data_IF_495105432334
#
_entry.id   IF_495105432334
#
_cell.length_a   1.000
_cell.length_b   1.000
_cell.length_c   1.000
_cell.angle_alpha   90.00
_cell.angle_beta   90.00
_cell.angle_gamma   90.00
#
_symmetry.space_group_name_H-M   'P 1'
#
loop_
_entity.id
_entity.type
_entity.pdbx_description
1 polymer ?
#
# COMPACT_ATOMS: atom_id res chain seq x y z
N UNK A 1 -8.63 15.57 6.54
CA UNK A 1 -7.70 14.45 6.45
C UNK A 1 -6.74 14.18 7.10
N UNK A 2 -6.00 15.67 7.60
CA UNK A 2 -5.04 14.91 9.01
C UNK A 2 -5.91 15.11 10.60
N UNK A 3 -7.06 15.40 10.86
CA UNK A 3 -8.00 15.33 12.04
C UNK A 3 -7.92 13.61 12.45
N UNK A 4 -8.45 13.22 11.45
CA UNK A 4 -9.26 11.94 11.38
C UNK A 4 -8.11 10.72 11.82
N UNK A 5 -6.55 10.85 11.26
CA UNK A 5 -5.54 10.27 11.34
C UNK A 5 -5.17 10.01 12.62
N UNK A 6 -5.46 11.22 13.22
CA UNK A 6 -4.80 11.17 14.65
C UNK A 6 -5.74 10.39 15.57
N UNK A 7 -6.70 10.39 14.83
CA UNK A 7 -8.22 9.57 16.23
C UNK A 7 -8.09 8.00 15.83
N UNK A 8 -7.54 7.42 14.45
CA UNK A 8 -7.88 6.03 14.29
C UNK A 8 -5.96 5.57 15.11
N UNK A 9 -4.95 6.23 15.37
CA UNK A 9 -4.11 6.31 15.79
C UNK A 9 -4.11 5.95 17.37
N UNK A 10 -4.50 7.15 18.36
CA UNK A 10 -5.20 7.00 19.59
C UNK A 10 -5.65 5.99 19.55
N UNK A 11 -6.81 5.62 19.11
CA UNK A 11 -7.94 4.06 19.53
C UNK A 11 -7.18 3.18 18.77
N UNK A 12 -5.86 2.93 17.89
CA UNK A 12 -5.20 1.66 18.29
C UNK A 12 -4.40 1.72 19.49
N UNK A 13 -3.79 2.84 20.04
CA UNK A 13 -3.20 2.54 21.27
C UNK A 13 -4.10 2.26 22.45
N UNK A 14 -5.39 2.73 22.53
CA UNK A 14 -6.21 1.96 23.56
C UNK A 14 -6.64 0.43 22.98
N UNK A 15 -6.42 0.19 22.29
CA UNK A 15 -6.61 -0.91 22.22
C UNK A 15 -5.37 -1.99 22.54
N UNK A 16 -3.76 -1.72 22.27
CA UNK A 16 -3.42 -2.33 22.28
C UNK A 16 -2.52 -1.89 24.15
N UNK A 17 -3.17 -1.07 24.42
CA UNK A 17 -3.06 -1.08 26.39
C UNK A 17 -4.38 -1.88 27.01
N UNK A 18 -5.40 -2.08 26.25
CA UNK A 18 -5.85 -2.83 26.73
C UNK A 18 -5.96 -4.22 26.51
N UNK A 19 -5.67 -4.87 25.50
CA UNK A 19 -5.12 -5.98 24.74
C UNK A 19 -3.94 -6.37 25.85
N UNK A 20 -2.98 -5.80 26.56
CA UNK A 20 -1.79 -5.60 27.35
C UNK A 20 -2.17 -5.97 28.27
N UNK A 21 -3.03 -4.91 28.95
CA UNK A 21 -3.46 -5.54 30.54
C UNK A 21 -4.74 -6.41 30.66
N UNK A 22 -5.45 -7.29 29.57
CA UNK A 22 -6.28 -8.31 29.69
C UNK A 22 -5.13 -9.18 29.68
N UNK A 23 -3.88 -9.33 28.82
CA UNK A 23 -2.96 -10.12 28.51
C UNK A 23 -2.22 -10.85 30.29
N UNK A 24 -1.84 -9.91 31.43
CA UNK A 24 -1.44 -9.25 32.34
C UNK A 24 -2.05 -9.89 32.94
N UNK A 25 -3.38 -9.72 33.32
CA UNK A 25 -4.23 -9.94 34.23
C UNK A 25 -4.71 -11.50 34.46
N UNK A 26 -4.98 -12.16 32.69
CA UNK A 26 -5.46 -13.49 32.56
C UNK A 26 -3.50 -13.93 32.95
N UNK A 27 -2.38 -13.93 32.80
CA UNK A 27 -1.07 -14.13 33.77
C UNK A 27 -0.95 -14.49 35.17
N UNK A 28 -1.42 -13.05 35.66
CA UNK A 28 -1.59 -12.87 37.25
C UNK A 28 -2.84 -13.44 37.86
N UNK A 29 -3.07 -14.42 37.32
CA UNK A 29 -4.77 -14.82 38.26
C UNK A 29 -3.96 -15.65 38.71
N UNK A 30 -3.88 -15.65 40.61
CA UNK A 30 -3.65 -16.04 41.29
C UNK A 30 -4.90 -17.16 42.19
N UNK A 31 -4.96 -18.39 42.84
CA UNK A 31 -5.74 -18.78 43.23
C UNK A 31 -6.73 -18.40 44.79
N UNK A 32 -6.40 -16.47 44.19
CA UNK A 32 -7.21 -15.59 45.49
C UNK A 32 -8.57 -16.14 45.18
N UNK A 33 -9.30 -16.28 46.14
CA UNK A 33 -10.84 -16.05 46.11
C UNK A 33 -11.32 -15.18 45.88
N UNK A 34 -10.80 -13.89 45.94
CA UNK A 34 -10.98 -12.87 45.81
C UNK A 34 -10.16 -12.18 44.77
N UNK A 35 -10.08 -12.65 42.94
CA UNK A 35 -9.96 -11.88 42.07
C UNK A 35 -10.02 -10.30 42.05
N UNK A 36 -9.16 -9.91 41.46
CA UNK A 36 -9.03 -8.22 41.39
C UNK A 36 -10.38 -7.60 40.44
N UNK A 37 -11.57 -7.71 41.11
CA UNK A 37 -12.83 -7.52 39.79
C UNK A 37 -12.56 -6.07 39.67
N UNK A 38 -12.27 -5.25 40.50
CA UNK A 38 -12.09 -3.64 39.89
C UNK A 38 -10.92 -3.41 38.89
N UNK A 39 -9.67 -4.34 38.65
CA UNK A 39 -8.87 -3.81 37.60
C UNK A 39 -9.55 -4.62 35.93
N UNK A 40 -10.33 -5.73 36.05
CA UNK A 40 -11.23 -6.33 35.32
C UNK A 40 -12.16 -5.08 34.66
N UNK A 41 -12.95 -4.91 35.57
CA UNK A 41 -14.19 -3.40 35.92
C UNK A 41 -13.63 -2.35 34.82
N UNK A 42 -12.23 -1.87 35.55
CA UNK A 42 -11.68 -0.88 34.87
C UNK A 42 -11.59 -1.26 33.27
N UNK A 43 -10.91 -1.94 32.85
CA UNK A 43 -10.24 -2.75 31.62
C UNK A 43 -11.45 -3.22 30.80
N UNK A 44 -12.58 -3.34 31.32
CA UNK A 44 -13.85 -4.20 30.40
C UNK A 44 -14.62 -2.06 30.07
N UNK A 45 -14.56 -1.35 30.77
CA UNK A 45 -14.98 -0.03 30.66
C UNK A 45 -14.25 0.18 29.64
N UNK A 46 -12.84 0.45 29.66
CA UNK A 46 -11.37 0.81 28.89
C UNK A 46 -12.02 0.42 27.27
N UNK A 47 -12.26 -1.11 27.40
CA UNK A 47 -13.00 -1.04 25.86
C UNK A 47 -13.88 -0.99 25.56
N UNK A 48 -15.15 -0.44 26.54
CA UNK A 48 -16.56 -0.11 26.13
C UNK A 48 -15.86 1.46 25.38
N UNK A 49 -15.05 2.23 26.07
CA UNK A 49 -14.47 3.55 25.41
C UNK A 49 -14.03 3.35 23.81
N UNK A 50 -13.23 2.56 24.14
CA UNK A 50 -12.74 2.41 22.61
C UNK A 50 -13.15 1.97 21.38
N UNK A 51 -14.19 1.08 22.08
CA UNK A 51 -14.87 0.74 21.08
C UNK A 51 -16.12 1.86 20.62
N UNK A 52 -16.29 2.51 21.34
CA UNK A 52 -17.20 3.89 20.90
C UNK A 52 -16.28 4.39 20.13
N UNK A 53 -15.60 5.04 20.07
CA UNK A 53 -14.69 5.23 19.23
C UNK A 53 -14.00 4.86 17.71
N UNK A 54 -13.76 3.33 18.04
CA UNK A 54 -13.89 2.48 16.67
C UNK A 54 -14.99 2.45 15.82
N UNK A 55 -16.14 2.27 16.47
CA UNK A 55 -17.47 2.49 15.92
C UNK A 55 -17.80 3.76 14.87
N UNK A 56 -17.04 4.57 15.15
CA UNK A 56 -17.11 5.91 15.02
C UNK A 56 -16.55 5.97 13.54
N UNK A 57 -15.08 5.22 13.87
CA UNK A 57 -13.94 5.01 12.97
C UNK A 57 -14.92 4.24 11.74
N UNK A 58 -15.75 3.11 11.95
CA UNK A 58 -15.72 2.11 11.32
C UNK A 58 -17.10 2.35 10.35
N UNK A 59 -17.98 3.18 11.05
CA UNK A 59 -18.76 3.68 9.60
C UNK A 59 -18.48 4.78 9.07
N UNK A 60 -17.68 5.91 9.43
CA UNK A 60 -16.54 6.67 8.71
C UNK A 60 -16.15 6.25 7.31
N UNK A 61 -15.51 4.86 7.91
CA UNK A 61 -14.26 4.32 7.13
C UNK A 61 -15.34 3.56 6.56
N UNK A 62 -16.16 2.77 6.42
CA UNK A 62 -16.80 1.69 6.08
C UNK A 62 -16.50 0.70 6.43
N UNK A 63 -15.82 0.52 7.18
CA UNK A 63 -15.19 -0.96 7.40
C UNK A 63 -16.14 -1.97 7.96
N UNK A 64 -16.54 -2.88 7.25
CA UNK A 64 -17.69 -4.35 7.77
C UNK A 64 -17.17 -5.08 9.23
N UNK A 65 -16.64 -4.68 9.81
CA UNK A 65 -15.53 -4.89 11.21
C UNK A 65 -16.70 -4.70 12.25
N UNK A 66 -17.68 -5.46 13.33
CA UNK A 66 -17.81 -5.65 14.19
C UNK A 66 -17.60 -5.89 15.87
N UNK A 67 -17.14 -5.25 16.79
CA UNK A 67 -16.70 -5.85 17.59
C UNK A 67 -18.29 -6.20 18.51
N UNK A 68 -18.14 -7.35 19.50
CA UNK A 68 -19.28 -7.35 20.75
C UNK A 68 -19.30 -6.39 21.78
N UNK A 69 -20.20 -6.45 22.74
CA UNK A 69 -20.29 -6.10 23.70
C UNK A 69 -19.81 -6.89 24.44
N UNK A 70 -18.42 -6.60 25.54
CA UNK A 70 -18.49 -7.50 26.67
C UNK A 70 -18.67 -6.80 27.62
N UNK A 71 -19.60 -7.38 28.36
CA UNK A 71 -20.38 -7.28 29.66
C UNK A 71 -19.67 -8.24 31.25
N UNK A 72 -19.68 -7.51 32.44
CA UNK A 72 -19.11 -7.52 33.64
C UNK A 72 -20.04 -8.94 33.81
N UNK A 73 -21.23 -8.74 33.27
CA UNK A 73 -22.79 -9.75 33.89
C UNK A 73 -22.22 -11.30 32.86
N UNK A 74 -22.16 -12.44 33.87
CA UNK A 74 -22.43 -13.62 33.49
C UNK A 74 -22.20 -14.63 34.26
N UNK A 75 -22.79 -15.26 34.52
CA UNK A 75 -22.81 -16.46 35.68
C UNK A 75 -22.06 -17.30 36.85
N UNK A 76 -22.28 -17.96 37.59
CA UNK A 76 -21.93 -18.27 38.55
C UNK A 76 -20.81 -18.99 38.96
N UNK A 77 -19.97 -18.72 38.42
CA UNK A 77 -18.28 -19.76 38.42
C UNK A 77 -17.84 -18.88 39.33
N UNK A 78 -16.47 -19.01 39.75
CA UNK A 78 -15.83 -18.35 40.15
C UNK A 78 -14.93 -17.74 39.74
N UNK A 79 -14.13 -16.57 40.54
CA UNK A 79 -14.09 -15.14 40.59
C UNK A 79 -12.94 -15.37 39.37
N UNK A 80 -11.89 -16.53 39.75
CA UNK A 80 -10.88 -16.48 38.18
C UNK A 80 -10.96 -17.18 37.56
N UNK A 81 -11.90 -18.31 37.15
CA UNK A 81 -13.04 -18.36 35.91
C UNK A 81 -13.37 -17.62 34.99
N UNK A 82 -13.70 -16.58 35.47
CA UNK A 82 -14.49 -15.26 35.32
C UNK A 82 -13.37 -14.48 34.65
N UNK A 83 -12.47 -13.85 35.33
CA UNK A 83 -11.44 -13.34 35.07
C UNK A 83 -10.52 -13.72 33.95
N UNK A 84 -10.38 -15.12 33.68
CA UNK A 84 -9.88 -15.87 32.77
C UNK A 84 -10.80 -15.61 30.78
N UNK A 85 -11.77 -15.66 31.58
CA UNK A 85 -12.81 -15.89 30.28
C UNK A 85 -12.87 -14.26 29.41
N UNK A 86 -13.60 -13.71 30.59
CA UNK A 86 -13.41 -11.90 30.23
C UNK A 86 -12.22 -11.49 29.82
N UNK A 87 -11.18 -11.81 30.30
CA UNK A 87 -10.07 -11.44 29.82
C UNK A 87 -9.65 -11.76 28.40
N UNK A 88 -9.95 -13.19 28.29
CA UNK A 88 -9.98 -13.79 26.86
C UNK A 88 -10.94 -13.40 25.51
N UNK A 89 -12.44 -12.75 26.02
CA UNK A 89 -12.52 -12.04 25.09
C UNK A 89 -12.66 -10.61 24.88
N UNK A 90 -11.79 -10.19 25.78
CA UNK A 90 -11.08 -8.77 25.31
C UNK A 90 -10.24 -9.18 24.22
N UNK A 91 -9.13 -9.67 24.43
CA UNK A 91 -7.68 -10.44 23.60
C UNK A 91 -8.15 -10.64 22.19
N UNK A 92 -9.27 -11.48 22.18
CA UNK A 92 -9.83 -11.66 21.00
C UNK A 92 -10.73 -10.38 20.04
N UNK A 93 -11.18 -9.41 21.29
CA UNK A 93 -12.08 -8.39 20.13
C UNK A 93 -11.34 -6.95 19.90
N UNK A 94 -10.43 -6.82 20.76
CA UNK A 94 -8.80 -6.37 20.76
C UNK A 94 -8.14 -6.59 19.66
N UNK A 95 -7.49 -7.59 19.28
CA UNK A 95 -7.22 -8.33 18.18
C UNK A 95 -7.82 -7.94 17.18
N UNK A 96 -9.11 -8.30 16.64
CA UNK A 96 -10.25 -7.54 15.58
C UNK A 96 -9.86 -6.20 15.44
N UNK A 97 -10.07 -5.46 16.46
CA UNK A 97 -9.99 -3.76 16.23
C UNK A 97 -8.60 -3.32 15.86
N UNK A 98 -7.53 -3.91 16.24
CA UNK A 98 -6.04 -3.73 15.69
C UNK A 98 -5.93 -3.71 14.57
N UNK A 99 -6.57 -5.03 14.12
CA UNK A 99 -5.88 -5.29 12.67
C UNK A 99 -7.11 -4.81 11.55
N UNK A 100 -8.34 -4.23 12.36
CA UNK A 100 -8.75 -3.41 11.60
C UNK A 100 -8.53 -1.95 11.38
N UNK A 101 -7.60 -0.88 12.79
CA UNK A 101 -7.32 -0.07 12.39
C UNK A 101 -5.78 0.01 12.02
N UNK A 102 -4.82 -1.10 11.86
CA UNK A 102 -3.64 -1.02 10.81
C UNK A 102 -3.89 -1.64 9.92
N UNK A 103 -4.89 -2.15 9.32
CA UNK A 103 -5.59 -1.42 8.02
C UNK A 103 -5.92 -0.37 7.15
N UNK A 104 -5.79 0.77 8.29
CA UNK A 104 -6.42 2.05 7.92
C UNK A 104 -5.28 2.92 8.35
N UNK A 105 -4.14 2.65 8.98
CA UNK A 105 -2.56 2.78 8.94
C UNK A 105 -1.88 3.00 7.79
N UNK A 106 -1.80 4.07 6.82
CA UNK A 106 -0.15 3.79 5.87
C UNK A 106 0.51 3.09 6.41
N UNK A 107 1.16 1.77 5.77
CA UNK A 107 2.13 1.06 6.12
C UNK A 107 3.42 1.85 6.10
N UNK A 108 3.30 2.90 5.22
CA UNK A 108 4.64 3.66 4.95
C UNK A 108 5.29 4.45 5.61
N UNK A 109 6.42 4.89 5.94
CA UNK A 109 7.42 5.54 6.21
C UNK A 109 7.19 6.72 5.99
N UNK A 110 7.63 7.97 6.95
CA UNK A 110 7.21 9.49 6.44
C UNK A 110 8.18 9.43 5.30
N UNK A 111 9.31 8.90 4.85
CA UNK A 111 10.26 8.99 3.67
C UNK A 111 9.63 8.58 2.35
N UNK A 112 8.66 7.01 2.95
CA UNK A 112 7.69 6.72 1.76
C UNK A 112 6.73 7.69 1.36
N UNK A 113 6.17 8.22 2.23
CA UNK A 113 4.91 9.16 2.04
C UNK A 113 5.55 10.25 0.76
N UNK A 114 6.61 10.93 1.43
CA UNK A 114 7.38 11.88 0.56
C UNK A 114 7.50 11.39 -0.79
N UNK A 115 8.14 10.37 -0.88
CA UNK A 115 8.44 9.38 -2.66
C UNK A 115 7.00 9.06 -3.38
N UNK A 116 5.99 8.96 -2.42
CA UNK A 116 4.96 8.51 -3.13
C UNK A 116 3.78 9.56 -3.61
N UNK A 117 3.97 10.66 -3.02
CA UNK A 117 3.36 12.11 -3.16
C UNK A 117 4.31 12.80 -4.38
N UNK A 118 5.61 12.62 -4.46
CA UNK A 118 6.40 12.80 -5.50
C UNK A 118 6.14 11.88 -6.76
N UNK A 119 5.38 10.60 -7.06
CA UNK A 119 5.16 9.67 -7.96
C UNK A 119 3.66 9.97 -8.41
N UNK A 120 2.74 10.19 -7.57
CA UNK A 120 1.60 11.20 -7.99
C UNK A 120 1.72 12.21 -8.87
N UNK A 121 2.16 13.39 -8.59
CA UNK A 121 2.79 14.63 -8.83
C UNK A 121 3.36 14.40 -10.52
N UNK A 122 4.03 13.35 -10.38
CA UNK A 122 5.05 13.05 -11.49
C UNK A 122 3.95 12.40 -12.86
N UNK A 123 3.19 11.47 -12.22
CA UNK A 123 1.50 11.05 -12.62
C UNK A 123 0.73 11.82 -13.14
N UNK A 124 0.72 13.24 -12.81
CA UNK A 124 -0.15 13.73 -13.28
C UNK A 124 0.52 15.11 -14.47
N UNK A 125 1.31 14.91 -14.69
CA UNK A 125 2.09 15.51 -15.80
C UNK A 125 2.80 14.79 -16.77
N UNK A 126 2.57 13.22 -16.65
CA UNK A 126 1.89 12.67 -17.58
C UNK A 126 0.92 12.82 -18.72
N UNK A 127 -0.28 12.83 -17.95
CA UNK A 127 -1.50 13.38 -18.28
C UNK A 127 -2.38 14.00 -19.76
N UNK A 128 -3.00 12.92 -20.55
CA UNK A 128 -2.96 12.59 -21.65
C UNK A 128 -1.42 13.12 -22.71
N UNK A 129 -0.71 12.57 -22.35
CA UNK A 129 1.11 12.63 -22.79
C UNK A 129 1.28 10.84 -23.02
N UNK A 130 0.47 9.77 -22.53
CA UNK A 130 0.78 8.90 -22.93
C UNK A 130 -0.81 8.01 -23.51
N UNK A 131 -0.76 7.01 -24.78
CA UNK A 131 -1.77 6.87 -25.35
C UNK A 131 -3.07 6.59 -24.71
N UNK A 132 -2.74 5.29 -23.80
CA UNK A 132 -3.49 4.81 -23.22
C UNK A 132 -3.97 4.96 -21.61
N UNK A 133 -4.93 5.64 -21.32
CA UNK A 133 -5.30 6.86 -20.12
C UNK A 133 -5.69 5.30 -19.20
N UNK A 134 -5.38 3.91 -19.03
CA UNK A 134 -5.33 3.12 -18.38
C UNK A 134 -4.06 3.04 -17.50
N UNK A 135 -2.56 3.78 -17.97
CA UNK A 135 -1.98 3.96 -17.23
C UNK A 135 -2.17 4.00 -15.64
N UNK A 136 -2.99 5.31 -15.63
CA UNK A 136 -3.04 6.17 -14.48
C UNK A 136 -3.78 5.43 -13.61
N UNK A 137 -5.20 4.98 -14.07
CA UNK A 137 -5.74 4.27 -12.76
C UNK A 137 -4.85 3.01 -12.48
N UNK A 138 -4.11 2.30 -13.03
CA UNK A 138 -2.98 1.03 -12.94
C UNK A 138 -2.21 1.72 -11.67
N UNK A 139 -1.62 2.93 -12.20
CA UNK A 139 -0.57 3.56 -11.04
C UNK A 139 -1.06 3.48 -9.56
N UNK A 140 -2.27 4.67 -9.96
CA UNK A 140 -2.97 5.03 -8.95
C UNK A 140 -3.31 3.61 -7.85
N UNK A 141 -3.91 2.90 -8.68
CA UNK A 141 -4.09 1.97 -7.68
C UNK A 141 -2.89 0.84 -7.11
N UNK A 142 -2.21 1.11 -7.99
CA UNK A 142 -0.78 0.38 -7.15
C UNK A 142 0.04 1.28 -6.15
N UNK A 143 -0.05 2.49 -6.06
CA UNK A 143 0.14 3.40 -4.80
C UNK A 143 -0.86 3.48 -3.91
N UNK A 144 -1.97 2.81 -4.02
CA UNK A 144 -2.94 2.57 -2.77
C UNK A 144 -3.02 1.89 -2.06
N UNK A 145 -2.33 0.28 -3.29
CA UNK A 145 -2.08 -0.77 -2.61
C UNK A 145 -0.97 -0.81 -1.65
N UNK A 146 0.31 -0.01 -2.05
CA UNK A 146 1.15 -0.04 -2.04
C UNK A 146 0.93 0.88 0.16
N UNK A 147 0.17 2.05 0.13
CA UNK A 147 -0.31 2.87 1.09
C UNK A 147 -0.93 2.17 2.16
N UNK A 148 -1.48 0.64 1.62
CA UNK A 148 -2.32 -0.27 2.89
C UNK A 148 -1.38 -1.67 2.97
N UNK A 149 -0.50 -1.07 2.96
CA UNK A 149 0.86 -2.56 2.66
C UNK A 149 0.87 -3.49 1.91
N UNK A 150 -0.02 -3.65 1.38
CA UNK A 150 -0.27 -4.65 0.02
C UNK A 150 0.48 -4.86 -0.91
N UNK A 151 2.28 -4.80 -1.02
CA UNK A 151 3.14 -4.81 -1.19
C UNK A 151 2.90 -5.56 -2.86
N UNK A 152 2.78 -6.93 -2.65
CA UNK A 152 2.46 -7.55 -3.50
C UNK A 152 1.51 -7.02 -4.87
N UNK A 153 0.53 -6.71 -4.56
CA UNK A 153 -0.64 -6.21 -5.19
C UNK A 153 -0.53 -5.16 -5.73
N UNK A 154 0.18 -4.46 -5.00
CA UNK A 154 1.00 -3.17 -5.65
C UNK A 154 2.15 -3.47 -6.81
N UNK A 155 3.04 -4.49 -6.38
CA UNK A 155 4.17 -4.92 -7.12
C UNK A 155 3.69 -5.88 -9.02
N UNK A 156 2.19 -6.32 -8.66
CA UNK A 156 1.89 -7.14 -9.57
C UNK A 156 1.44 -5.95 -10.59
N UNK A 157 0.59 -5.12 -10.26
CA UNK A 157 -0.37 -4.09 -11.03
C UNK A 157 1.12 -3.53 -11.77
N UNK A 158 1.93 -2.73 -10.74
CA UNK A 158 3.28 -1.80 -11.20
C UNK A 158 4.22 -2.56 -12.48
N UNK A 159 3.89 -4.09 -12.15
CA UNK A 159 5.02 -5.25 -12.90
C UNK A 159 3.98 -4.91 -14.54
N UNK A 160 2.79 -4.66 -14.64
CA UNK A 160 2.08 -4.95 -15.81
C UNK A 160 1.85 -3.69 -16.39
N UNK A 161 2.14 -2.38 -15.39
CA UNK A 161 2.34 -0.71 -16.65
C UNK A 161 3.78 -0.99 -16.78
N UNK A 162 4.65 -1.73 -16.06
CA UNK A 162 6.07 -1.40 -17.07
C UNK A 162 6.34 -1.95 -18.45
N UNK A 163 5.54 -3.53 -18.07
CA UNK A 163 5.41 -4.70 -19.80
C UNK A 163 4.42 -3.79 -20.72
N UNK A 164 3.76 -2.88 -20.10
CA UNK A 164 2.86 -2.01 -20.80
C UNK A 164 3.85 -0.85 -21.52
N UNK A 165 4.62 -0.41 -20.95
CA UNK A 165 5.21 1.15 -21.50
C UNK A 165 6.64 0.21 -22.10
N UNK A 166 7.34 -0.86 -21.63
CA UNK A 166 7.71 -1.66 -22.47
C UNK A 166 7.83 -1.87 -23.86
N UNK A 167 6.79 -1.81 -24.40
CA UNK A 167 6.32 -2.62 -25.48
C UNK A 167 5.54 -1.34 -26.45
N UNK A 168 5.56 -0.27 -26.01
CA UNK A 168 5.40 0.95 -26.76
C UNK A 168 6.27 1.52 -27.48
N UNK A 169 7.85 1.03 -26.99
CA UNK A 169 9.03 1.28 -27.45
C UNK A 169 9.26 0.60 -28.13
N UNK A 170 9.62 1.47 -29.64
CA UNK A 170 10.23 0.16 -31.26
C UNK A 170 10.75 -0.67 -30.38
N UNK A 171 11.17 -1.45 -31.19
CA UNK A 171 12.26 -2.56 -30.91
C UNK A 171 11.63 -4.31 -30.48
N UNK A 172 12.39 -5.37 -30.73
CA UNK A 172 11.57 -6.34 -30.73
C UNK A 172 12.64 -6.89 -29.17
N UNK A 173 14.09 -6.92 -29.09
CA UNK A 173 14.66 -6.91 -27.93
C UNK A 173 14.91 -5.64 -27.29
N UNK A 174 15.19 -5.93 -25.94
CA UNK A 174 15.65 -4.64 -25.11
C UNK A 174 16.86 -3.87 -25.95
N UNK A 175 18.12 -4.60 -26.81
CA UNK A 175 19.17 -3.72 -27.25
C UNK A 175 18.25 -2.56 -28.15
N UNK A 176 17.54 -3.65 -29.45
CA UNK A 176 16.61 -2.61 -30.36
C UNK A 176 16.06 -1.72 -29.51
N UNK A 177 15.43 -1.85 -28.69
CA UNK A 177 14.91 -0.30 -27.86
C UNK A 177 15.68 0.28 -27.38
N UNK A 178 17.05 0.18 -26.46
CA UNK A 178 17.34 1.54 -26.30
C UNK A 178 18.71 2.05 -27.55
N UNK A 179 18.73 1.05 -28.40
CA UNK A 179 19.41 1.74 -29.58
C UNK A 179 17.99 2.41 -30.57
N UNK A 180 16.97 2.66 -30.42
CA UNK A 180 15.74 3.24 -30.88
C UNK A 180 16.12 4.53 -29.82
N UNK A 181 15.49 4.56 -28.90
CA UNK A 181 15.56 5.27 -27.60
C UNK A 181 17.11 6.27 -27.85
N UNK A 182 18.23 5.87 -28.26
CA UNK A 182 19.15 6.99 -28.52
C UNK A 182 19.63 7.23 -29.61
N UNK A 183 18.90 6.54 -30.86
CA UNK A 183 18.97 7.68 -32.16
C UNK A 183 18.01 8.80 -32.41
N UNK A 184 16.96 8.34 -31.44
CA UNK A 184 16.29 9.43 -31.10
C UNK A 184 16.71 10.75 -30.30
N UNK A 185 18.05 10.35 -29.88
CA UNK A 185 18.38 11.28 -28.46
C UNK A 185 17.60 11.18 -27.16
N UNK A 186 17.28 10.32 -26.83
CA UNK A 186 16.31 10.13 -25.74
C UNK A 186 17.01 9.41 -24.20
N UNK A 187 18.61 9.00 -24.60
CA UNK A 187 18.95 8.51 -23.75
C UNK A 187 20.26 9.11 -23.88
N UNK A 188 21.15 9.52 -23.02
CA UNK A 188 22.92 9.54 -22.99
C UNK A 188 23.64 9.22 -23.56
N UNK A 189 24.99 9.32 -23.98
CA UNK A 189 25.76 9.25 -24.63
C UNK A 189 26.40 7.58 -24.02
N UNK A 190 26.11 6.76 -22.67
CA UNK A 190 26.22 5.81 -21.77
C UNK A 190 24.94 4.89 -21.76
N UNK A 191 24.79 4.52 -23.20
CA UNK A 191 23.62 3.40 -23.54
C UNK A 191 23.67 2.20 -22.51
N UNK A 192 24.72 1.95 -22.21
CA UNK A 192 24.90 0.69 -20.92
C UNK A 192 24.00 1.29 -19.82
N UNK A 193 23.75 2.30 -19.02
CA UNK A 193 22.69 2.38 -17.85
C UNK A 193 21.60 2.51 -18.32
N UNK A 194 20.93 2.86 -19.59
CA UNK A 194 19.87 2.94 -20.10
C UNK A 194 19.34 1.47 -20.24
N UNK A 195 20.37 0.77 -20.66
CA UNK A 195 19.80 -0.52 -20.97
C UNK A 195 20.01 -1.55 -19.44
N UNK A 196 20.78 -1.07 -18.49
CA UNK A 196 20.83 -1.87 -17.57
C UNK A 196 19.30 -1.60 -16.76
N UNK A 197 18.85 -0.88 -16.60
CA UNK A 197 18.00 0.33 -16.39
C UNK A 197 16.43 -0.66 -17.04
N UNK A 198 16.62 0.00 -18.61
CA UNK A 198 15.39 -1.01 -19.02
C UNK A 198 14.91 -2.69 -18.89
N UNK A 199 16.34 -3.01 -19.02
CA UNK A 199 16.80 -4.69 -19.08
C UNK A 199 16.08 -4.84 -17.36
N UNK A 200 16.64 -4.36 -16.27
CA UNK A 200 16.53 -5.07 -14.67
C UNK A 200 15.04 -4.39 -14.53
N UNK A 201 13.98 -3.15 -14.57
CA UNK A 201 12.61 -3.19 -14.77
C UNK A 201 11.83 -4.24 -15.31
N UNK A 202 12.50 -4.77 -16.81
CA UNK A 202 11.66 -5.79 -17.26
C UNK A 202 11.56 -7.10 -16.50
N UNK A 203 13.01 -6.72 -16.05
CA UNK A 203 12.96 -8.64 -15.62
C UNK A 203 12.55 -8.99 -14.38
N UNK A 204 12.58 -7.39 -13.47
CA UNK A 204 11.40 -7.56 -11.87
C UNK A 204 10.81 -7.30 -12.37
N UNK A 205 9.57 -7.28 -12.93
CA UNK A 205 8.55 -6.93 -13.27
C UNK A 205 8.02 -8.63 -14.40
N UNK A 206 8.61 -9.39 -14.85
CA UNK A 206 8.78 -10.56 -15.03
C UNK A 206 9.14 -11.86 -14.00
N UNK A 207 9.88 -11.24 -13.17
CA UNK A 207 10.11 -12.09 -11.79
C UNK A 207 8.98 -12.38 -11.05
N UNK A 208 8.47 -10.72 -10.40
CA UNK A 208 6.74 -10.98 -9.95
C UNK A 208 6.20 -12.21 -10.20
N UNK A 209 5.89 -12.01 -11.51
CA UNK A 209 4.73 -12.94 -12.32
C UNK A 209 6.11 -14.40 -12.18
N UNK A 210 7.20 -14.60 -12.31
CA UNK A 210 7.47 -16.02 -12.33
C UNK A 210 6.95 -17.41 -11.40
N UNK A 211 7.32 -18.36 -11.73
CA UNK A 211 6.81 -19.71 -10.82
C UNK A 211 7.30 -19.51 -9.40
N UNK A 212 8.26 -19.10 -9.34
CA UNK A 212 8.84 -18.53 -7.59
C UNK A 212 7.72 -18.40 -6.85
N UNK A 213 6.60 -18.78 -6.08
CA UNK A 213 5.59 -18.66 -5.38
C UNK A 213 6.42 -18.12 -3.95
N UNK A 214 7.62 -18.21 -3.55
CA UNK A 214 8.40 -17.60 -2.57
C UNK A 214 8.55 -15.91 -2.42
N UNK A 215 8.58 -15.66 -3.41
CA UNK A 215 9.51 -14.53 -4.04
C UNK A 215 8.20 -12.98 -3.94
N UNK A 216 8.29 -12.92 -2.21
CA UNK A 216 7.15 -11.95 -1.90
C UNK A 216 8.50 -10.78 -2.00
N UNK A 217 7.46 -9.06 -2.50
CA UNK A 217 8.43 -7.78 -2.87
C UNK A 217 8.08 -7.07 -1.39
N UNK A 218 9.42 -6.72 -0.92
CA UNK A 218 9.43 -6.18 0.15
C UNK A 218 8.79 -4.55 -0.04
N UNK A 219 8.56 -3.31 1.17
CA UNK A 219 8.74 -2.33 0.40
C UNK A 219 9.37 -1.31 0.04
N UNK A 220 10.76 -1.58 -0.07
CA UNK A 220 11.74 -0.73 -0.46
C UNK A 220 11.48 -1.52 -1.96
N UNK A 221 11.49 -2.37 -2.22
CA UNK A 221 11.39 -3.42 -3.40
C UNK A 221 10.36 -2.61 -4.34
N UNK A 222 9.12 -2.11 -3.98
CA UNK A 222 8.03 -2.02 -4.22
C UNK A 222 8.08 -0.52 -5.14
N UNK A 223 8.55 -0.14 -3.82
CA UNK A 223 8.66 1.48 -3.83
C UNK A 223 9.90 1.95 -5.02
N UNK A 224 10.67 0.98 -5.16
CA UNK A 224 12.01 1.22 -6.20
C UNK A 224 11.06 0.71 -7.88
N UNK A 225 10.34 -0.26 -7.61
CA UNK A 225 9.71 -0.69 -8.70
C UNK A 225 8.64 0.65 -9.55
N UNK A 226 7.34 0.92 -8.36
CA UNK A 226 6.88 1.99 -9.18
C UNK A 226 7.67 3.92 -9.34
N UNK A 227 8.51 3.72 -8.73
CA UNK A 227 9.73 4.79 -9.15
C UNK A 227 9.85 4.77 -10.85
N UNK A 228 10.20 2.99 -10.88
CA UNK A 228 10.64 2.81 -12.23
C UNK A 228 9.60 2.80 -13.13
N UNK A 229 8.64 2.11 -12.68
CA UNK A 229 6.97 2.43 -13.55
C UNK A 229 6.99 3.86 -13.90
N UNK A 230 6.62 4.44 -12.76
CA UNK A 230 6.68 6.20 -13.41
C UNK A 230 7.86 6.91 -14.40
N UNK A 231 9.20 6.42 -14.44
CA UNK A 231 10.09 6.42 -15.63
C UNK A 231 10.05 6.07 -16.95
N UNK A 232 9.25 4.66 -16.85
CA UNK A 232 8.85 4.02 -18.01
C UNK A 232 7.95 4.69 -18.44
N UNK A 233 6.92 5.35 -17.70
CA UNK A 233 6.21 6.27 -18.60
C UNK A 233 5.96 7.58 -19.23
N UNK A 234 7.61 8.17 -18.56
CA UNK A 234 7.79 9.53 -18.98
C UNK A 234 8.61 9.04 -20.32
N UNK A 235 9.46 8.17 -20.45
CA UNK A 235 10.24 7.61 -21.76
C UNK A 235 9.08 7.78 -22.79
N UNK A 236 8.11 6.78 -22.76
CA UNK A 236 6.86 6.35 -23.54
C UNK A 236 6.34 7.13 -23.80
N UNK A 237 5.85 9.00 -23.11
CA UNK A 237 5.79 9.57 -23.38
C UNK A 237 6.55 10.54 -24.47
N UNK A 238 7.89 10.63 -23.87
CA UNK A 238 8.71 11.92 -24.95
C UNK A 238 8.46 10.95 -26.14
N UNK A 239 8.88 9.74 -26.22
CA UNK A 239 8.74 8.67 -27.62
C UNK A 239 7.60 9.38 -28.62
N UNK A 240 6.55 9.28 -28.20
CA UNK A 240 5.39 9.95 -28.50
C UNK A 240 5.19 11.17 -29.06
N UNK A 241 5.79 11.70 -28.32
CA UNK A 241 5.85 13.45 -28.82
C UNK A 241 6.65 13.41 -29.86
N UNK A 242 7.86 12.91 -30.09
CA UNK A 242 9.04 12.65 -30.81
C UNK A 242 8.50 11.88 -32.42
N UNK A 243 7.84 10.91 -32.40
CA UNK A 243 7.31 10.62 -33.43
C UNK A 243 6.20 11.30 -33.95
N UNK A 244 5.10 11.93 -33.06
CA UNK A 244 4.46 13.11 -33.46
C UNK A 244 5.11 14.27 -34.53
N UNK A 245 6.11 14.98 -33.74
CA UNK A 245 6.95 15.65 -34.38
C UNK A 245 7.48 15.33 -35.54
N UNK A 246 8.01 13.89 -36.10
CA UNK A 246 8.53 13.82 -37.01
C UNK A 246 7.26 12.97 -38.23
N UNK A 247 6.38 12.82 -38.07
CA UNK A 247 4.76 12.90 -39.07
C UNK A 247 4.88 14.08 -39.64
N UNK A 248 4.38 15.67 -38.53
CA UNK A 248 4.33 16.84 -39.25
C UNK A 248 5.59 17.57 -40.00
N UNK A 249 6.40 16.77 -40.32
CA UNK A 249 7.71 17.43 -41.10
C UNK A 249 7.36 16.32 -42.26
N UNK A 250 7.24 15.22 -42.00
CA UNK A 250 7.03 14.80 -44.05
C UNK A 250 5.61 15.11 -44.66
N UNK A 251 5.02 15.63 -44.24
CA UNK A 251 3.48 16.35 -44.82
C UNK A 251 3.85 17.45 -45.47
N UNK A 252 4.99 18.24 -45.51
CA UNK A 252 4.87 19.13 -46.03
C UNK A 252 6.30 19.30 -47.47
N UNK A 253 6.33 18.50 -48.10
CA UNK A 253 6.15 19.14 -49.78
C UNK A 253 5.73 19.31 -51.06
N UNK A 254 4.54 19.74 -51.09
CA UNK A 254 4.12 20.06 -52.74
C UNK A 254 3.16 21.33 -52.55
N UNK A 255 3.70 22.72 -52.54
CA UNK A 255 3.47 23.75 -53.14
C UNK A 255 4.27 23.88 -54.00
N UNK A 256 4.87 23.37 -55.50
CA UNK A 256 4.97 23.47 -56.70
C UNK A 256 4.55 24.57 -57.63
N UNK A 257 4.73 25.52 -57.68
CA UNK A 257 3.92 26.41 -59.18
C UNK A 257 3.30 25.96 -60.46
#
# INVERSE_FOLDING_TARGET
MTLMKLDATEVLSEFEAVKSQAKQLRQNVTDSLFGSSDELENLVEAYKDAKLHFGRITTEQNLGVYLRDIEMKGRDYSAAYKQKALSRELDTECDKAITALKSLAPASSKGDFEILTTLKQQLEELYGAVPDANYEVNVNEAITAYERGAYLASALIASRVILYASDQIRGEFAEDKVQFLHDKGLVEADKRAALRSLIKAKRTAKRIFSRDITAFPSADDVLALLSDTVRMLELVSTVSKVEAASSEKEESPAVTE
#
